data_IF_627519940061
#
_entry.id   IF_627519940061
#
_cell.length_a   1.000
_cell.length_b   1.000
_cell.length_c   1.000
_cell.angle_alpha   90.00
_cell.angle_beta   90.00
_cell.angle_gamma   90.00
#
_symmetry.space_group_name_H-M   'P 1'
#
loop_
_entity.id
_entity.type
_entity.pdbx_description
1 polymer ?
#
# COMPACT_ATOMS: atom_id res chain seq x y z
N UNK A 1 8.88 11.58 18.00
CA UNK A 1 10.38 12.66 17.11
C UNK A 1 11.21 11.86 16.23
N UNK A 2 12.12 11.39 16.33
CA UNK A 2 12.81 10.97 15.80
C UNK A 2 12.72 9.67 14.56
N UNK A 3 11.49 8.48 14.71
CA UNK A 3 11.30 8.04 13.97
C UNK A 3 10.15 8.44 12.60
N UNK A 4 9.33 9.52 13.18
CA UNK A 4 8.29 10.41 12.09
C UNK A 4 9.57 11.21 11.09
N UNK A 5 10.55 11.64 11.68
CA UNK A 5 11.53 12.45 11.08
C UNK A 5 12.22 11.93 10.01
N UNK A 6 12.33 10.83 10.52
CA UNK A 6 13.07 9.52 9.37
C UNK A 6 12.09 9.30 8.17
N UNK A 7 10.73 9.31 8.54
CA UNK A 7 9.82 8.67 7.78
C UNK A 7 9.97 9.63 6.92
N UNK A 8 9.43 10.94 7.00
CA UNK A 8 9.39 11.72 5.81
C UNK A 8 10.75 12.23 5.36
N UNK A 9 12.11 12.11 6.04
CA UNK A 9 13.33 11.89 5.11
C UNK A 9 12.95 10.81 4.03
N UNK A 10 13.07 9.39 4.15
CA UNK A 10 13.07 8.33 3.37
C UNK A 10 11.62 8.49 2.53
N UNK A 11 10.63 9.15 2.96
CA UNK A 11 9.43 9.26 1.51
C UNK A 11 9.72 10.62 0.75
N UNK A 12 10.36 11.22 0.87
CA UNK A 12 10.81 12.63 0.44
C UNK A 12 11.94 12.12 -0.75
N UNK A 13 12.77 10.69 -0.91
CA UNK A 13 13.30 10.34 -2.11
C UNK A 13 12.14 9.59 -3.41
N UNK A 14 10.67 8.94 -2.64
CA UNK A 14 9.69 8.32 -3.43
C UNK A 14 8.76 10.03 -3.84
N UNK A 15 9.40 11.10 -3.09
CA UNK A 15 8.37 12.27 -4.18
C UNK A 15 9.22 12.63 -4.74
N UNK A 16 10.36 12.25 -5.03
CA UNK A 16 11.73 12.91 -5.92
C UNK A 16 11.32 11.44 -7.05
N UNK A 17 11.11 10.40 -6.76
CA UNK A 17 10.67 9.36 -7.94
C UNK A 17 9.63 9.89 -8.75
N UNK A 18 8.51 10.05 -7.90
CA UNK A 18 7.29 10.25 -8.66
C UNK A 18 7.16 11.79 -9.53
N UNK A 19 7.97 12.65 -9.26
CA UNK A 19 8.25 13.69 -9.62
C UNK A 19 9.01 14.00 -11.25
N UNK A 20 10.35 12.97 -10.95
CA UNK A 20 11.33 12.89 -11.96
C UNK A 20 10.94 11.96 -12.84
N UNK A 21 10.26 10.83 -12.65
CA UNK A 21 10.07 9.45 -13.24
C UNK A 21 9.49 9.74 -14.71
N UNK A 22 8.14 10.26 -14.74
CA UNK A 22 7.23 10.63 -15.58
C UNK A 22 8.36 12.13 -16.52
N UNK A 23 9.23 12.45 -16.48
CA UNK A 23 9.77 13.75 -17.06
C UNK A 23 11.17 12.82 -17.87
N UNK A 24 11.63 11.68 -17.50
CA UNK A 24 12.64 11.06 -17.57
C UNK A 24 11.86 9.85 -18.66
N UNK A 25 11.32 9.72 -18.35
CA UNK A 25 10.70 8.37 -19.23
C UNK A 25 9.45 9.06 -20.36
N UNK A 26 9.66 7.83 -21.55
CA UNK A 26 8.26 8.40 -22.39
C UNK A 26 7.13 7.79 -21.51
N UNK A 27 6.24 8.54 -21.95
CA UNK A 27 4.41 8.17 -20.81
C UNK A 27 4.02 6.74 -21.26
N UNK A 28 4.14 6.23 -22.43
CA UNK A 28 3.53 4.75 -21.96
C UNK A 28 4.23 3.44 -21.46
N UNK A 29 5.84 3.91 -21.27
CA UNK A 29 6.98 3.46 -20.81
C UNK A 29 6.56 3.59 -18.97
N UNK A 30 6.73 4.76 -18.56
CA UNK A 30 6.27 5.56 -17.41
C UNK A 30 4.90 4.90 -16.95
N UNK A 31 4.01 4.45 -17.52
CA UNK A 31 2.79 3.61 -17.21
C UNK A 31 2.92 2.26 -17.36
N UNK A 32 3.43 1.43 -17.82
CA UNK A 32 3.93 0.26 -17.83
C UNK A 32 4.53 -0.10 -16.42
N UNK A 33 5.80 0.93 -16.24
CA UNK A 33 6.43 1.08 -15.24
C UNK A 33 5.57 0.18 -14.02
N UNK A 34 5.01 1.46 -13.70
CA UNK A 34 4.23 1.93 -12.48
C UNK A 34 3.12 0.83 -12.06
N UNK A 35 2.48 0.60 -13.57
CA UNK A 35 1.74 -0.55 -13.29
C UNK A 35 2.47 -2.14 -12.96
N UNK A 36 3.78 -2.09 -13.22
CA UNK A 36 4.26 -3.51 -13.13
C UNK A 36 4.74 -3.28 -11.60
N UNK A 37 5.10 -1.98 -10.71
CA UNK A 37 5.96 -1.46 -9.90
C UNK A 37 4.75 -2.12 -8.98
N UNK A 38 3.37 -1.55 -9.01
CA UNK A 38 2.26 -2.19 -8.34
C UNK A 38 1.69 -3.55 -8.43
N UNK A 39 1.89 -3.96 -9.32
CA UNK A 39 2.16 -6.13 -9.38
C UNK A 39 2.94 -6.62 -8.00
N UNK A 40 4.26 -5.92 -8.65
CA UNK A 40 5.65 -6.42 -7.46
C UNK A 40 5.19 -5.75 -6.20
N UNK A 41 4.53 -4.77 -5.82
CA UNK A 41 4.69 -4.58 -4.19
C UNK A 41 3.05 -5.50 -4.24
N UNK A 42 2.41 -5.79 -4.84
CA UNK A 42 0.73 -6.68 -4.25
C UNK A 42 1.34 -8.05 -3.91
N UNK A 43 2.06 -8.68 -5.04
CA UNK A 43 3.02 -9.83 -4.30
C UNK A 43 3.18 -10.70 -3.04
N UNK A 44 3.42 -9.63 -1.76
CA UNK A 44 3.89 -10.13 -0.99
C UNK A 44 2.92 -10.27 0.35
N UNK A 45 1.68 -9.76 -0.45
CA UNK A 45 0.20 -9.68 0.32
C UNK A 45 0.05 -11.11 -0.11
N UNK A 46 0.04 -12.34 -1.24
CA UNK A 46 0.03 -13.82 -1.22
C UNK A 46 0.62 -14.01 -0.03
N UNK A 47 1.26 -14.04 0.59
CA UNK A 47 1.41 -14.52 2.15
C UNK A 47 0.96 -14.40 2.83
N UNK A 48 -0.33 -13.93 2.80
CA UNK A 48 -1.69 -14.45 3.63
C UNK A 48 -1.45 -13.54 4.83
N UNK A 49 -0.95 -12.75 5.20
CA UNK A 49 -0.58 -11.82 6.68
C UNK A 49 0.63 -12.92 7.11
N UNK A 50 1.54 -13.76 6.96
CA UNK A 50 2.42 -14.72 7.67
C UNK A 50 3.09 -13.31 7.96
N UNK A 51 3.55 -12.60 7.39
CA UNK A 51 4.72 -11.78 8.52
C UNK A 51 4.48 -11.18 9.28
N UNK A 52 2.86 -10.86 9.50
CA UNK A 52 2.34 -9.81 10.44
C UNK A 52 2.17 -10.85 11.80
N UNK A 53 1.76 -12.05 11.39
CA UNK A 53 1.24 -12.96 12.40
C UNK A 53 2.60 -13.22 12.96
N UNK A 54 4.16 -13.18 12.28
CA UNK A 54 5.47 -13.10 12.92
C UNK A 54 5.45 -12.02 13.70
N UNK A 55 5.56 -10.99 13.41
CA UNK A 55 5.80 -9.74 14.31
C UNK A 55 4.58 -9.97 15.73
N UNK A 56 3.03 -10.44 15.47
CA UNK A 56 2.65 -10.84 16.75
C UNK A 56 3.11 -11.90 17.48
N UNK A 57 3.75 -12.76 17.10
CA UNK A 57 4.40 -13.95 18.28
C UNK A 57 5.90 -13.53 18.63
N UNK A 58 6.60 -12.99 18.27
CA UNK A 58 7.73 -12.15 18.33
C UNK A 58 7.38 -10.98 19.17
N UNK A 59 6.62 -10.60 19.63
CA UNK A 59 6.07 -9.59 20.35
C UNK A 59 5.35 -9.56 21.59
N UNK A 60 4.14 -10.91 20.97
CA UNK A 60 3.15 -10.87 22.37
C UNK A 60 3.61 -12.46 22.99
N UNK A 61 4.07 -13.11 22.63
CA UNK A 61 4.66 -14.57 22.99
C UNK A 61 5.90 -14.98 22.98
N UNK A 62 7.00 -14.01 23.02
CA UNK A 62 8.05 -14.54 22.95
C UNK A 62 8.56 -15.49 22.15
N UNK A 63 7.94 -15.84 21.25
CA UNK A 63 8.56 -16.98 20.31
C UNK A 63 8.82 -16.48 18.94
N UNK A 64 10.27 -16.96 18.26
CA UNK A 64 11.13 -16.12 17.19
C UNK A 64 10.58 -17.34 16.35
N UNK A 65 9.26 -17.24 15.61
CA UNK A 65 8.86 -18.12 14.51
C UNK A 65 9.48 -17.90 13.25
N UNK A 66 11.10 -17.00 13.30
CA UNK A 66 11.33 -16.80 11.80
C UNK A 66 12.24 -17.44 10.90
N UNK A 67 12.43 -18.71 11.56
CA UNK A 67 12.97 -19.71 9.90
C UNK A 67 11.52 -20.52 9.59
N UNK A 68 10.73 -20.34 10.29
CA UNK A 68 9.55 -21.07 9.39
C UNK A 68 8.74 -20.09 8.80
N UNK A 69 8.63 -18.77 8.78
CA UNK A 69 8.03 -17.76 7.96
C UNK A 69 9.25 -17.55 6.65
N UNK A 70 10.08 -18.04 7.20
CA UNK A 70 11.40 -17.86 6.16
C UNK A 70 11.21 -18.80 4.82
N UNK A 71 11.48 -20.28 5.51
CA UNK A 71 11.03 -21.39 4.79
C UNK A 71 9.87 -21.57 3.60
N UNK A 72 9.12 -21.62 4.45
CA UNK A 72 7.42 -21.95 3.73
C UNK A 72 6.87 -20.42 3.38
N UNK A 73 7.82 -19.47 3.99
CA UNK A 73 7.47 -17.73 2.80
C UNK A 73 8.26 -17.91 1.62
N UNK A 74 9.40 -18.58 1.40
CA UNK A 74 9.98 -18.62 0.37
C UNK A 74 9.64 -19.43 -0.69
N UNK A 75 9.10 -20.77 -0.12
CA UNK A 75 8.39 -21.73 -1.25
C UNK A 75 7.48 -21.09 -1.55
N UNK A 76 6.81 -20.43 -0.83
CA UNK A 76 5.31 -19.93 -1.61
C UNK A 76 5.62 -18.73 -2.13
N UNK A 77 6.66 -17.96 -2.22
CA UNK A 77 7.11 -17.08 -2.82
C UNK A 77 7.43 -17.42 -4.49
N UNK A 78 8.55 -18.64 -4.36
CA UNK A 78 8.57 -18.78 -5.94
C UNK A 78 7.55 -19.54 -6.46
N UNK A 79 6.13 -20.19 -5.77
CA UNK A 79 4.92 -20.78 -6.14
C UNK A 79 4.44 -19.51 -7.20
N UNK A 80 4.19 -18.00 -6.12
CA UNK A 80 3.25 -17.62 -6.85
C UNK A 80 4.21 -16.20 -7.76
N UNK A 81 5.75 -16.50 -7.55
CA UNK A 81 6.70 -15.86 -8.56
C UNK A 81 6.22 -16.34 -10.17
N UNK A 82 6.73 -17.63 -9.76
CA UNK A 82 6.32 -18.19 -11.10
C UNK A 82 5.40 -18.20 -11.90
N UNK A 83 4.18 -18.31 -11.32
CA UNK A 83 2.52 -18.23 -11.55
C UNK A 83 2.37 -17.01 -12.45
N UNK A 84 3.16 -15.84 -12.10
CA UNK A 84 3.10 -14.58 -12.17
C UNK A 84 4.14 -14.31 -14.05
N UNK A 85 5.42 -15.28 -13.52
CA UNK A 85 6.30 -15.45 -14.82
C UNK A 85 5.48 -16.15 -16.03
N UNK A 86 4.85 -17.13 -15.78
CA UNK A 86 3.33 -17.20 -16.74
C UNK A 86 2.89 -16.89 -17.59
N UNK A 87 1.89 -16.28 -16.26
CA UNK A 87 0.91 -15.40 -16.92
C UNK A 87 1.97 -13.83 -17.91
N UNK A 88 2.30 -13.80 -17.01
CA UNK A 88 3.66 -12.29 -18.26
C UNK A 88 4.31 -12.44 -19.12
N UNK A 89 4.34 -13.83 -19.43
CA UNK A 89 5.60 -14.59 -20.18
C UNK A 89 7.07 -13.41 -19.78
N UNK A 90 7.41 -13.32 -18.60
CA UNK A 90 8.48 -12.49 -18.58
C UNK A 90 8.97 -13.24 -17.06
N UNK A 91 9.70 -14.15 -17.31
CA UNK A 91 10.68 -14.28 -16.06
C UNK A 91 11.34 -13.43 -15.22
N UNK A 92 11.67 -11.75 -15.36
CA UNK A 92 12.84 -10.75 -14.42
C UNK A 92 11.59 -11.00 -14.10
N UNK A 93 10.17 -10.27 -14.11
CA UNK A 93 8.92 -9.92 -13.20
C UNK A 93 8.98 -11.46 -12.18
N UNK A 94 8.96 -12.35 -12.93
CA UNK A 94 9.08 -13.33 -11.37
C UNK A 94 10.08 -13.67 -10.59
N UNK A 95 11.14 -13.35 -11.27
CA UNK A 95 12.20 -12.86 -10.43
C UNK A 95 12.61 -11.74 -9.41
N UNK A 96 11.92 -10.77 -9.67
CA UNK A 96 11.81 -9.21 -8.76
C UNK A 96 10.77 -9.72 -7.98
N UNK A 97 9.49 -10.48 -8.30
CA UNK A 97 8.52 -10.70 -7.37
C UNK A 97 8.80 -11.55 -6.37
N UNK A 98 9.87 -12.54 -6.42
CA UNK A 98 10.51 -13.19 -5.24
C UNK A 98 11.35 -12.43 -4.34
N UNK A 99 12.21 -11.43 -5.05
CA UNK A 99 12.90 -10.44 -4.42
C UNK A 99 11.87 -9.73 -3.27
N UNK A 100 11.19 -8.91 -4.00
CA UNK A 100 10.12 -8.54 -3.08
C UNK A 100 9.35 -9.37 -1.99
N UNK A 101 8.96 -10.45 -2.14
CA UNK A 101 8.28 -11.82 -1.18
C UNK A 101 9.35 -11.40 -0.33
N UNK A 102 11.04 -12.06 -0.52
CA UNK A 102 11.79 -12.26 0.35
C UNK A 102 12.61 -10.31 1.30
N UNK A 103 11.88 -9.73 0.29
CA UNK A 103 12.26 -8.07 1.04
C UNK A 103 11.28 -8.37 2.40
N UNK A 104 9.69 -8.86 2.20
CA UNK A 104 8.93 -8.46 3.05
C UNK A 104 8.96 -9.01 4.36
N UNK A 105 9.61 -10.29 4.04
CA UNK A 105 10.23 -11.37 5.18
C UNK A 105 11.38 -10.61 5.73
N UNK A 106 12.34 -10.48 5.66
CA UNK A 106 13.59 -10.09 6.17
C UNK A 106 13.46 -8.74 7.11
N UNK A 107 12.36 -7.71 6.24
CA UNK A 107 12.18 -6.25 7.06
C UNK A 107 11.39 -6.82 8.22
N UNK A 108 10.66 -7.96 8.55
CA UNK A 108 9.84 -8.27 9.45
C UNK A 108 10.88 -8.73 10.75
N UNK A 109 11.92 -9.36 10.27
CA UNK A 109 12.96 -9.55 10.94
C UNK A 109 13.46 -8.38 11.71
N UNK A 110 13.87 -7.13 10.30
CA UNK A 110 14.70 -6.17 10.88
C UNK A 110 13.88 -4.90 11.92
N UNK A 111 12.72 -5.54 11.69
CA UNK A 111 11.66 -4.34 12.42
C UNK A 111 11.38 -5.10 13.90
N UNK A 112 11.64 -6.63 14.35
CA UNK A 112 11.73 -6.88 15.29
C UNK A 112 13.21 -6.49 16.37
N UNK A 113 13.80 -6.39 15.46
CA UNK A 113 15.11 -6.12 16.26
C UNK A 113 15.60 -4.67 16.21
N UNK A 114 14.34 -3.62 16.24
CA UNK A 114 14.28 -2.13 16.29
C UNK A 114 15.28 -1.41 15.23
N UNK A 115 15.43 -2.04 14.27
CA UNK A 115 16.05 -1.32 13.28
C UNK A 115 14.90 -0.71 12.36
N UNK A 116 14.25 0.29 12.95
CA UNK A 116 13.15 0.72 11.51
C UNK A 116 13.71 1.72 10.32
N UNK A 117 14.37 2.14 10.52
CA UNK A 117 15.02 2.87 9.65
C UNK A 117 15.49 1.98 8.39
N UNK A 118 15.89 1.21 8.57
CA UNK A 118 16.67 -0.12 8.07
C UNK A 118 15.51 -0.54 6.81
N UNK A 119 14.73 -1.06 8.02
CA UNK A 119 13.52 -1.79 7.36
C UNK A 119 12.86 -0.75 6.52
N UNK A 120 12.94 -0.15 6.50
CA UNK A 120 11.62 1.51 6.05
C UNK A 120 12.44 1.84 4.51
N UNK A 121 14.15 1.46 4.57
CA UNK A 121 14.55 2.45 3.30
C UNK A 121 14.77 1.90 2.11
N UNK A 122 14.53 0.63 2.06
CA UNK A 122 14.50 -0.56 0.61
C UNK A 122 13.63 0.40 -0.44
N UNK A 123 12.48 0.57 -0.06
CA UNK A 123 11.77 1.21 -1.09
C UNK A 123 11.98 2.62 -1.78
N UNK A 124 12.78 3.52 -0.64
CA UNK A 124 13.63 4.42 -1.21
C UNK A 124 14.64 4.52 -1.75
N UNK A 125 15.02 2.92 -1.62
CA UNK A 125 16.36 2.52 -2.29
C UNK A 125 16.05 2.41 -3.71
N UNK A 126 14.69 1.57 -3.76
CA UNK A 126 14.48 1.03 -5.21
C UNK A 126 14.10 2.49 -6.51
N UNK A 127 13.36 3.36 -5.51
CA UNK A 127 12.96 4.81 -5.92
C UNK A 127 14.55 5.67 -6.66
N UNK A 128 15.50 5.11 -5.36
CA UNK A 128 17.03 6.18 -5.65
C UNK A 128 17.68 5.60 -7.00
N UNK A 129 17.65 4.26 -7.38
CA UNK A 129 18.19 3.30 -8.45
C UNK A 129 17.65 3.56 -9.61
N UNK A 130 16.08 3.87 -9.32
CA UNK A 130 15.27 3.49 -10.70
C UNK A 130 14.98 4.92 -11.28
N UNK A 131 15.01 6.34 -10.30
CA UNK A 131 15.49 7.77 -10.67
C UNK A 131 16.69 7.46 -11.14
N UNK A 132 17.89 6.95 -10.91
CA UNK A 132 19.41 6.62 -11.55
C UNK A 132 19.20 6.52 -13.03
N UNK A 133 18.37 5.43 -13.29
CA UNK A 133 18.46 4.30 -14.43
C UNK A 133 17.74 4.93 -15.73
N UNK A 134 16.34 5.51 -14.86
CA UNK A 134 15.62 6.31 -15.84
C UNK A 134 16.60 7.84 -16.59
N UNK A 135 17.46 8.43 -15.53
CA UNK A 135 17.66 9.83 -16.13
C UNK A 135 19.04 9.10 -16.73
N UNK A 136 19.93 8.17 -16.73
CA UNK A 136 20.54 7.81 -17.84
C UNK A 136 19.93 7.02 -19.09
N UNK A 137 19.03 6.46 -19.19
CA UNK A 137 18.25 6.24 -19.87
C UNK A 137 17.88 7.90 -21.18
N UNK A 138 17.90 8.38 -20.26
CA UNK A 138 17.26 9.72 -21.09
C UNK A 138 18.22 10.64 -21.56
N UNK A 139 19.48 10.13 -20.76
CA UNK A 139 20.55 10.94 -21.62
C UNK A 139 21.29 10.20 -22.53
N UNK A 140 20.14 9.39 -23.21
CA UNK A 140 20.84 8.24 -24.07
C UNK A 140 22.13 7.66 -23.82
N UNK A 141 22.27 6.99 -22.50
CA UNK A 141 23.46 6.55 -21.95
C UNK A 141 23.24 4.74 -22.81
N UNK A 142 21.90 4.29 -22.72
CA UNK A 142 21.02 3.80 -22.85
C UNK A 142 20.58 2.75 -24.55
N UNK A 143 21.39 1.99 -25.25
CA UNK A 143 20.26 1.93 -26.50
C UNK A 143 19.27 2.00 -27.01
N UNK A 144 18.75 1.15 -25.65
CA UNK A 144 16.70 0.46 -25.53
C UNK A 144 16.54 0.90 -23.77
N UNK A 145 15.26 1.33 -23.94
CA UNK A 145 15.14 1.68 -22.85
C UNK A 145 13.63 1.20 -22.56
N UNK A 146 13.82 0.26 -21.73
CA UNK A 146 12.57 -0.89 -21.32
C UNK A 146 12.04 -1.47 -20.38
N UNK A 147 10.87 -1.76 -20.17
CA UNK A 147 10.78 -2.55 -18.62
C UNK A 147 11.76 -3.02 -17.81
N UNK A 148 12.84 -3.48 -18.11
CA UNK A 148 14.22 -3.94 -17.52
C UNK A 148 14.55 -3.16 -16.42
N UNK A 149 14.50 -1.92 -16.91
CA UNK A 149 14.93 -0.49 -15.80
C UNK A 149 14.04 -1.06 -14.46
N UNK A 150 12.72 -1.31 -14.47
CA UNK A 150 12.47 -1.32 -13.07
C UNK A 150 12.56 -2.51 -12.66
N UNK A 151 13.32 -3.77 -12.99
CA UNK A 151 13.32 -4.59 -12.50
C UNK A 151 15.10 -5.20 -12.06
N UNK A 152 15.49 -4.31 -12.86
CA UNK A 152 17.41 -4.02 -12.86
C UNK A 152 17.52 -3.44 -11.17
N UNK A 153 16.59 -2.24 -11.06
CA UNK A 153 16.59 -0.90 -10.04
C UNK A 153 16.12 -1.94 -9.11
N UNK A 154 15.04 -2.63 -8.70
CA UNK A 154 14.69 -3.70 -7.30
C UNK A 154 15.58 -4.64 -7.73
N UNK A 155 16.45 -5.15 -8.05
CA UNK A 155 17.73 -6.17 -7.68
C UNK A 155 18.41 -5.68 -7.12
N UNK A 156 19.29 -4.44 -7.59
CA UNK A 156 20.18 -3.61 -6.93
C UNK A 156 19.95 -2.90 -6.20
N UNK A 157 18.81 -2.32 -5.69
CA UNK A 157 17.91 -1.95 -4.28
C UNK A 157 17.91 -2.83 -3.99
N UNK A 158 17.72 -4.33 -3.96
CA UNK A 158 18.01 -5.28 -2.61
C UNK A 158 19.27 -5.83 -2.60
N UNK A 159 19.82 -6.21 -3.25
CA UNK A 159 21.58 -6.75 -3.05
C UNK A 159 22.07 -5.43 -2.06
N UNK A 160 21.95 -3.68 -2.53
CA UNK A 160 22.70 -2.99 -1.65
C UNK A 160 21.90 -3.01 -0.07
N UNK A 161 20.59 -3.35 -0.13
CA UNK A 161 20.02 -3.08 1.10
C UNK A 161 20.15 -4.43 1.94
N UNK A 162 20.50 -5.31 1.12
CA UNK A 162 20.91 -6.64 1.90
C UNK A 162 22.34 -6.50 2.35
N UNK A 163 23.24 -5.97 1.79
CA UNK A 163 24.82 -5.69 2.49
C UNK A 163 24.79 -4.57 3.37
N UNK A 164 24.03 -3.63 3.92
CA UNK A 164 24.03 -2.55 4.44
C UNK A 164 23.19 -3.93 5.90
N UNK A 165 22.58 -4.26 5.36
CA UNK A 165 21.92 -5.01 6.65
C UNK A 165 22.75 -6.25 7.14
N UNK A 166 23.54 -7.01 6.61
CA UNK A 166 24.44 -7.81 6.79
C UNK A 166 25.51 -7.12 7.83
N UNK A 167 25.85 -6.17 7.45
CA UNK A 167 27.10 -5.19 8.48
C UNK A 167 26.59 -4.89 9.43
N UNK A 168 25.36 -4.11 9.03
CA UNK A 168 24.87 -3.41 10.76
C UNK A 168 23.99 -4.85 11.76
N UNK A 169 23.63 -5.79 11.37
CA UNK A 169 22.78 -6.43 12.06
C UNK A 169 23.48 -8.13 12.28
N UNK A 170 24.01 -8.26 13.52
CA UNK A 170 25.31 -8.56 14.08
C UNK A 170 24.52 -10.19 14.04
N UNK A 171 23.16 -10.26 14.69
CA UNK A 171 22.47 -11.86 14.64
C UNK A 171 22.83 -12.28 12.88
N UNK A 172 23.23 -13.39 12.72
CA UNK A 172 23.30 -14.01 11.58
C UNK A 172 21.87 -14.56 10.84
N UNK A 173 21.42 -14.58 10.01
CA UNK A 173 20.17 -15.19 9.66
C UNK A 173 20.37 -16.89 9.55
N UNK A 174 20.51 -17.36 10.55
CA UNK A 174 20.38 -18.82 10.52
C UNK A 174 19.37 -18.99 9.91
N UNK A 175 19.41 -19.70 8.77
CA UNK A 175 18.68 -20.54 7.63
C UNK A 175 18.11 -21.35 8.58
N UNK A 176 19.04 -22.20 9.16
CA UNK A 176 19.16 -23.73 9.49
C UNK A 176 18.58 -24.04 10.85
N UNK A 177 17.51 -23.44 11.16
CA UNK A 177 16.98 -24.15 12.47
C UNK A 177 15.74 -25.04 12.15
N UNK A 178 14.69 -26.05 12.70
CA UNK A 178 13.78 -26.92 12.73
C UNK A 178 12.65 -26.02 12.25
N UNK A 179 12.40 -25.93 11.08
CA UNK A 179 11.51 -24.98 10.33
C UNK A 179 9.91 -26.05 10.35
N UNK A 180 9.12 -25.49 11.13
CA UNK A 180 7.90 -26.48 11.05
C UNK A 180 6.62 -25.62 10.60
N UNK A 181 6.30 -26.31 9.34
CA UNK A 181 4.91 -26.11 8.49
C UNK A 181 3.52 -25.77 10.01
N UNK A 182 3.44 -26.47 10.73
CA UNK A 182 2.59 -25.86 11.82
C UNK A 182 2.41 -24.23 12.51
N UNK A 183 3.96 -24.39 12.45
CA UNK A 183 4.11 -22.95 13.12
C UNK A 183 4.28 -21.87 12.31
N UNK A 184 3.99 -21.92 10.80
CA UNK A 184 3.77 -21.28 9.87
C UNK A 184 2.50 -21.29 9.20
N UNK A 185 1.54 -22.11 9.81
CA UNK A 185 0.29 -22.40 9.88
C UNK A 185 -0.24 -21.82 10.61
N UNK A 186 0.31 -21.33 12.27
CA UNK A 186 -0.17 -20.39 13.44
C UNK A 186 0.21 -18.68 12.84
N UNK A 187 1.18 -18.43 12.12
CA UNK A 187 1.39 -17.08 11.42
C UNK A 187 0.35 -17.16 10.60
N UNK A 188 0.51 -17.85 9.94
CA UNK A 188 -1.30 -17.58 8.80
C UNK A 188 -2.01 -16.90 9.56
N UNK A 189 -2.82 -17.71 10.44
CA UNK A 189 -4.15 -18.36 11.09
C UNK A 189 -4.42 -16.58 11.82
N UNK A 190 -3.30 -15.83 12.61
CA UNK A 190 -3.05 -14.88 13.26
C UNK A 190 -2.94 -13.48 12.50
N UNK A 191 -2.09 -13.61 11.23
CA UNK A 191 -1.61 -12.84 10.16
C UNK A 191 -2.34 -12.22 9.59
N UNK A 192 -3.30 -13.56 8.97
CA UNK A 192 -4.60 -13.27 7.85
C UNK A 192 -5.18 -12.45 8.64
N UNK A 193 -5.99 -12.40 9.50
CA UNK A 193 -7.72 -11.27 10.20
C UNK A 193 -6.52 -9.78 9.89
N UNK A 194 -5.07 -10.01 10.56
CA UNK A 194 -4.27 -8.09 10.70
C UNK A 194 -4.13 -7.79 9.15
N UNK A 195 -3.99 -8.72 7.94
CA UNK A 195 -4.11 -7.89 6.63
C UNK A 195 -5.04 -7.86 5.84
N UNK A 196 -5.96 -9.07 6.40
CA UNK A 196 -6.90 -9.06 5.21
C UNK A 196 -8.08 -7.56 4.78
N UNK A 197 -8.04 -6.67 5.36
CA UNK A 197 -8.19 -5.48 5.17
C UNK A 197 -7.35 -4.77 4.55
N UNK A 198 -6.01 -4.67 4.41
CA UNK A 198 -5.04 -3.97 3.54
C UNK A 198 -4.98 -5.33 2.12
N UNK A 199 -5.20 -6.23 2.67
CA UNK A 199 -5.12 -6.82 0.82
C UNK A 199 -6.10 -6.72 0.31
N UNK A 200 -7.58 -6.67 0.89
CA UNK A 200 -8.81 -5.99 -0.08
C UNK A 200 -8.66 -5.00 -0.45
N UNK A 201 -7.93 -3.99 0.21
CA UNK A 201 -8.08 -2.85 -0.52
C UNK A 201 -6.77 -2.32 -1.47
N UNK A 202 -5.81 -3.20 -1.70
CA UNK A 202 -5.18 -3.32 -2.45
C UNK A 202 -5.94 -3.63 -3.91
N UNK A 203 -6.19 -4.83 -3.35
CA UNK A 203 -7.36 -5.56 -4.88
C UNK A 203 -8.32 -4.98 -5.25
N UNK A 204 -8.74 -3.68 -4.68
CA UNK A 204 -9.79 -2.68 -4.85
C UNK A 204 -9.26 -1.85 -5.80
N UNK A 205 -7.89 -1.26 -5.26
CA UNK A 205 -7.12 -0.51 -6.38
C UNK A 205 -6.45 -1.49 -7.34
N UNK A 206 -6.07 -2.33 -7.00
CA UNK A 206 -5.35 -3.19 -8.63
C UNK A 206 -6.66 -3.19 -9.46
N UNK A 207 -8.09 -3.67 -8.90
CA UNK A 207 -8.80 -3.40 -9.71
C UNK A 207 -9.09 -2.22 -10.82
N UNK A 208 -9.29 -1.08 -10.15
CA UNK A 208 -9.17 0.00 -10.94
C UNK A 208 -8.12 0.13 -11.94
N UNK A 209 -6.62 0.22 -11.60
CA UNK A 209 -5.66 0.04 -12.56
C UNK A 209 -5.66 -0.80 -13.58
N UNK A 210 -5.97 -2.44 -13.44
CA UNK A 210 -6.34 -3.54 -14.77
C UNK A 210 -7.50 -2.67 -15.27
N UNK A 211 -8.36 -2.09 -15.50
CA UNK A 211 -9.47 -1.19 -16.01
C UNK A 211 -9.07 -0.99 -17.06
N UNK A 212 -7.83 0.12 -15.95
CA UNK A 212 -7.69 1.11 -16.81
C UNK A 212 -6.77 0.87 -17.82
N UNK A 213 -5.53 0.12 -17.24
CA UNK A 213 -4.63 -0.58 -18.71
C UNK A 213 -5.37 -1.35 -19.62
N UNK A 214 -6.44 -1.84 -19.52
CA UNK A 214 -7.26 -3.09 -20.67
C UNK A 214 -8.17 -2.19 -21.72
N UNK A 215 -9.02 -1.16 -20.68
CA UNK A 215 -9.92 -0.76 -21.50
C UNK A 215 -9.85 1.05 -21.66
N UNK A 216 -8.66 1.68 -20.98
CA UNK A 216 -8.64 3.23 -20.82
C UNK A 216 -7.23 3.21 -20.86
N UNK A 217 -6.68 2.83 -21.66
CA UNK A 217 -4.52 2.58 -21.86
C UNK A 217 -4.26 3.86 -21.90
N UNK A 218 -5.03 5.02 -22.70
CA UNK A 218 -4.03 6.31 -22.76
C UNK A 218 -4.34 7.40 -20.89
N UNK A 219 -5.55 6.51 -20.39
CA UNK A 219 -5.57 7.24 -19.19
C UNK A 219 -4.63 6.41 -17.67
N UNK A 220 -3.90 5.74 -18.64
CA UNK A 220 -2.79 4.79 -17.21
C UNK A 220 -2.05 5.40 -16.55
N UNK A 221 -0.88 6.47 -17.91
CA UNK A 221 -0.01 7.28 -17.52
C UNK A 221 -0.80 7.99 -16.15
N UNK A 222 -1.99 9.26 -16.95
CA UNK A 222 -2.61 9.87 -15.68
C UNK A 222 -3.17 9.62 -14.25
N UNK A 223 -3.79 8.06 -14.80
CA UNK A 223 -4.39 7.59 -13.34
C UNK A 223 -2.97 7.24 -12.35
N UNK A 224 -1.67 7.01 -12.70
CA UNK A 224 -0.90 6.19 -11.91
C UNK A 224 0.23 7.53 -11.47
N UNK A 225 0.13 8.41 -12.16
CA UNK A 225 0.63 9.96 -11.68
C UNK A 225 -0.45 10.46 -10.89
N UNK A 226 -1.54 10.91 -11.05
CA UNK A 226 -2.40 10.99 -10.54
C UNK A 226 -2.50 10.64 -8.97
N UNK A 227 -2.49 9.20 -8.69
CA UNK A 227 -2.30 7.76 -7.43
C UNK A 227 -1.33 8.00 -6.60
N UNK A 228 -0.01 8.30 -7.33
CA UNK A 228 0.93 8.51 -6.48
C UNK A 228 0.85 9.89 -6.05
N UNK A 229 0.91 10.81 -6.37
CA UNK A 229 0.26 12.41 -6.34
C UNK A 229 -0.16 12.71 -4.97
N UNK A 230 -1.64 11.96 -4.67
CA UNK A 230 -2.38 11.55 -3.58
C UNK A 230 -1.98 11.22 -2.72
N UNK A 231 -0.63 10.46 -2.73
CA UNK A 231 0.09 9.52 -1.76
C UNK A 231 0.05 10.34 -0.36
N UNK A 232 1.20 11.79 -0.85
CA UNK A 232 1.17 12.92 -0.16
C UNK A 232 0.25 12.92 1.01
N UNK A 233 -0.96 13.03 0.34
CA UNK A 233 -2.54 13.24 0.94
C UNK A 233 -2.63 12.53 2.26
N UNK A 234 -2.49 11.39 1.55
CA UNK A 234 -3.04 9.48 2.03
C UNK A 234 -1.94 9.49 3.77
N UNK A 235 -0.60 9.94 3.22
CA UNK A 235 0.40 9.79 4.05
C UNK A 235 0.41 10.59 5.67
N UNK A 236 -0.27 12.03 5.21
CA UNK A 236 -0.65 13.06 6.44
C UNK A 236 -2.06 12.52 6.86
N UNK A 237 -2.95 12.48 6.28
CA UNK A 237 -4.51 11.59 6.87
C UNK A 237 -3.84 10.41 8.11
N UNK A 238 -3.19 9.37 7.33
CA UNK A 238 -2.70 8.16 7.90
C UNK A 238 -2.02 8.39 9.02
N UNK A 239 -1.01 9.49 9.43
CA UNK A 239 -0.11 10.06 10.19
C UNK A 239 -1.56 10.76 11.27
N UNK A 240 -2.45 11.09 10.63
CA UNK A 240 -3.68 11.76 11.92
C UNK A 240 -4.31 10.43 12.47
N UNK A 241 -4.19 9.77 11.22
CA UNK A 241 -4.91 8.01 11.61
C UNK A 241 -4.42 7.51 13.27
N UNK A 242 -3.15 7.53 12.83
CA UNK A 242 -1.60 6.71 13.69
C UNK A 242 -2.10 7.30 14.87
N UNK A 243 -1.86 8.32 15.03
CA UNK A 243 -2.09 9.46 16.35
C UNK A 243 -3.45 8.62 17.27
N UNK A 244 -4.59 8.49 16.14
CA UNK A 244 -5.93 8.26 16.69
C UNK A 244 -5.89 7.24 17.32
N UNK A 245 -5.29 5.95 16.87
CA UNK A 245 -5.39 4.96 16.87
C UNK A 245 -4.37 4.58 18.28
N UNK A 246 -3.47 4.81 18.45
CA UNK A 246 -2.98 5.18 20.26
C UNK A 246 -3.65 5.75 21.18
N UNK A 247 -4.20 6.84 20.77
CA UNK A 247 -5.30 7.60 21.36
C UNK A 247 -6.68 6.55 22.24
N UNK A 248 -6.75 5.92 21.33
CA UNK A 248 -8.58 5.47 21.11
C UNK A 248 -7.81 4.01 21.88
N UNK A 249 -6.62 3.59 21.73
CA UNK A 249 -6.49 2.31 22.42
C UNK A 249 -6.21 2.43 23.73
N UNK A 250 -5.42 3.23 24.20
CA UNK A 250 -5.07 3.54 25.34
C UNK A 250 -6.51 4.01 26.49
N UNK A 251 -7.49 4.67 25.70
CA UNK A 251 -8.78 5.09 26.51
C UNK A 251 -10.05 4.24 25.98
N UNK A 252 -9.69 3.19 25.62
CA UNK A 252 -10.88 2.46 25.02
C UNK A 252 -12.22 2.61 25.70
N UNK A 253 -11.89 1.70 27.15
CA UNK A 253 -13.20 2.28 28.03
C UNK A 253 -13.91 2.72 28.53
N UNK A 254 -13.46 4.14 28.31
CA UNK A 254 -13.96 5.62 28.82
C UNK A 254 -14.58 6.18 27.22
N UNK A 255 -13.74 5.85 26.07
CA UNK A 255 -14.33 6.47 25.07
C UNK A 255 -15.72 6.81 24.82
N UNK A 256 -16.16 7.90 24.39
CA UNK A 256 -17.79 8.46 24.13
C UNK A 256 -17.83 8.70 22.40
N UNK A 257 -18.56 8.41 21.85
CA UNK A 257 -19.23 8.73 20.79
C UNK A 257 -18.94 10.34 20.51
N UNK A 258 -18.66 11.38 21.15
CA UNK A 258 -18.45 12.72 20.52
C UNK A 258 -17.09 12.71 20.32
N UNK A 259 -16.14 11.87 21.12
CA UNK A 259 -14.64 12.19 20.84
C UNK A 259 -13.81 11.17 19.43
N UNK A 260 -14.70 10.57 19.10
CA UNK A 260 -14.65 9.65 18.16
C UNK A 260 -15.23 11.09 16.52
N UNK A 261 -16.15 11.45 16.50
CA UNK A 261 -17.24 12.35 15.82
C UNK A 261 -15.86 13.72 15.73
N UNK A 262 -15.59 14.43 16.96
CA UNK A 262 -14.40 15.23 17.29
C UNK A 262 -12.98 14.81 16.29
N UNK A 263 -12.49 13.76 16.28
CA UNK A 263 -11.39 12.84 15.68
C UNK A 263 -11.41 13.20 14.39
N UNK A 264 -12.80 12.41 13.79
CA UNK A 264 -13.15 12.19 11.90
C UNK A 264 -12.94 13.73 11.58
N UNK A 265 -13.77 14.58 12.34
CA UNK A 265 -14.22 16.02 12.15
C UNK A 265 -12.72 16.60 12.10
N UNK A 266 -12.18 16.88 12.86
CA UNK A 266 -10.41 17.12 12.57
C UNK A 266 -9.85 16.46 11.48
N UNK A 267 -10.27 14.97 11.26
CA UNK A 267 -9.17 14.39 9.84
C UNK A 267 -10.00 15.07 8.52
N UNK A 268 -11.09 15.01 8.75
CA UNK A 268 -11.91 16.07 7.59
C UNK A 268 -11.56 17.52 7.40
N UNK A 269 -11.23 17.89 8.16
CA UNK A 269 -10.62 19.47 8.00
C UNK A 269 -9.10 19.26 7.27
N UNK A 270 -7.98 18.51 8.17
CA UNK A 270 -7.28 18.61 7.75
C UNK A 270 -6.81 18.21 6.04
N UNK A 271 -8.08 17.05 5.35
CA UNK A 271 -7.91 16.77 4.24
C UNK A 271 -8.53 18.23 3.42
N UNK A 272 -9.64 18.71 3.57
CA UNK A 272 -9.89 20.11 3.54
C UNK A 272 -8.70 21.27 3.02
N UNK A 273 -8.04 21.27 3.96
CA UNK A 273 -6.91 22.33 3.51
C UNK A 273 -5.79 21.46 2.79
N UNK A 274 -5.76 20.53 3.05
CA UNK A 274 -4.99 19.58 2.11
C UNK A 274 -5.57 19.65 0.47
N UNK A 275 -6.35 19.21 0.42
CA UNK A 275 -7.13 19.08 -1.13
C UNK A 275 -7.06 20.68 -1.59
N UNK A 276 -7.29 21.97 -1.51
CA UNK A 276 -7.23 22.64 -1.36
C UNK A 276 -5.57 23.32 -1.76
N UNK A 277 -4.91 22.51 -0.99
CA UNK A 277 -3.37 23.26 -1.54
C UNK A 277 -3.21 22.18 -2.65
N UNK A 278 -3.25 20.90 -2.65
CA UNK A 278 -3.63 19.85 -4.10
C UNK A 278 -3.66 20.26 -5.14
N UNK A 279 -4.98 21.26 -5.09
CA UNK A 279 -5.36 21.72 -6.11
C UNK A 279 -4.70 22.94 -6.99
N UNK A 280 -3.82 23.43 -6.48
CA UNK A 280 -2.78 24.55 -6.47
C UNK A 280 -1.66 23.92 -6.70
N UNK A 281 -1.41 23.57 -6.06
CA UNK A 281 0.03 22.09 -7.03
C UNK A 281 -0.34 21.73 -8.14
N UNK A 282 -1.63 21.21 -8.61
CA UNK A 282 -1.76 20.70 -9.66
C UNK A 282 -1.43 21.47 -10.92
N UNK A 283 -2.15 22.86 -10.83
CA UNK A 283 -2.59 23.47 -11.77
C UNK A 283 -0.41 23.70 -12.09
N UNK A 284 0.09 23.66 -10.76
CA UNK A 284 1.54 24.31 -11.20
C UNK A 284 2.30 22.85 -11.91
N UNK A 285 1.49 21.75 -11.23
CA UNK A 285 2.45 20.41 -12.10
C UNK A 285 1.87 20.67 -13.99
N UNK A 286 0.84 20.64 -14.00
CA UNK A 286 -0.21 20.88 -15.23
C UNK A 286 1.43 21.51 -16.15
N UNK A 287 1.77 22.64 -15.96
CA UNK A 287 2.79 23.00 -16.84
C UNK A 287 4.12 21.86 -17.05
N UNK A 288 3.99 21.01 -16.17
CA UNK A 288 5.53 20.32 -16.64
C UNK A 288 4.86 18.90 -17.45
N UNK A 289 3.92 18.61 -17.18
CA UNK A 289 3.49 17.11 -17.88
C UNK A 289 1.99 17.11 -18.49
N UNK A 290 2.07 16.72 -19.58
CA UNK A 290 0.92 16.64 -20.87
C UNK A 290 0.04 15.04 -20.68
N UNK A 291 -0.33 15.29 -19.71
CA UNK A 291 -1.21 14.25 -19.26
C UNK A 291 -2.96 14.42 -19.34
N UNK A 292 -3.71 13.30 -19.76
CA UNK A 292 -4.76 13.22 -20.70
C UNK A 292 -6.00 13.93 -19.76
N UNK A 293 -6.36 14.63 -18.90
CA UNK A 293 -7.22 14.89 -18.09
C UNK A 293 -6.69 14.76 -16.68
N UNK A 294 -5.53 15.26 -16.40
CA UNK A 294 -4.25 14.70 -15.02
C UNK A 294 -5.04 15.64 -14.15
N UNK A 295 -5.56 16.70 -14.38
CA UNK A 295 -6.17 17.37 -13.19
C UNK A 295 -7.54 17.52 -12.94
N UNK A 296 -8.38 17.11 -13.65
CA UNK A 296 -9.83 15.64 -12.97
C UNK A 296 -9.72 14.64 -12.57
N UNK A 297 -9.09 13.79 -13.00
CA UNK A 297 -9.01 12.10 -12.50
C UNK A 297 -7.77 12.76 -11.09
N UNK A 298 -7.26 13.40 -10.73
CA UNK A 298 -6.35 14.19 -9.27
C UNK A 298 -7.34 14.41 -8.74
N UNK A 299 -8.01 15.27 -8.88
CA UNK A 299 -8.97 16.09 -8.16
C UNK A 299 -10.20 14.53 -7.81
N UNK A 300 -10.67 14.31 -8.10
CA UNK A 300 -11.37 12.86 -8.41
C UNK A 300 -11.21 11.52 -7.26
N UNK A 301 -10.13 11.48 -7.74
CA UNK A 301 -9.11 10.24 -6.81
C UNK A 301 -8.51 11.07 -4.97
N UNK A 302 -8.30 12.48 -5.85
CA UNK A 302 -8.13 12.89 -3.86
C UNK A 302 -9.19 13.32 -3.31
N UNK A 303 -10.28 13.69 -3.64
CA UNK A 303 -11.68 13.52 -2.81
C UNK A 303 -12.14 12.41 -2.49
N UNK A 304 -12.12 11.63 -3.86
CA UNK A 304 -13.41 10.07 -2.80
C UNK A 304 -12.10 9.40 -1.78
N UNK A 305 -10.77 9.09 -2.51
CA UNK A 305 -9.51 8.27 -1.64
C UNK A 305 -9.48 9.50 -0.18
N UNK A 306 -9.21 11.05 -0.40
CA UNK A 306 -8.89 11.55 0.96
C UNK A 306 -10.86 11.18 1.59
N UNK A 307 -11.25 11.54 1.58
CA UNK A 307 -13.06 11.40 2.19
C UNK A 307 -12.84 10.06 2.93
N UNK A 308 -12.38 8.77 2.06
CA UNK A 308 -12.24 7.30 2.67
C UNK A 308 -11.00 7.65 4.10
N UNK A 309 -10.04 7.79 3.90
CA UNK A 309 -8.70 7.81 5.01
C UNK A 309 -8.93 8.59 6.05
N UNK A 310 -9.77 9.60 5.81
CA UNK A 310 -10.17 10.71 7.03
C UNK A 310 -11.41 9.64 7.91
N UNK A 311 -12.08 8.65 6.86
CA UNK A 311 -13.21 7.90 8.18
C UNK A 311 -12.25 7.13 8.65
N UNK A 312 -11.76 6.57 7.35
CA UNK A 312 -10.49 5.01 8.22
C UNK A 312 -9.32 5.34 9.24
N UNK A 313 -9.48 6.75 9.25
CA UNK A 313 -8.81 7.46 10.74
C UNK A 313 -9.11 6.37 12.09
N UNK A 314 -10.61 6.32 12.34
CA UNK A 314 -11.08 5.46 13.52
C UNK A 314 -11.07 3.62 12.83
N UNK A 315 -10.61 3.27 11.72
CA UNK A 315 -10.78 1.73 11.82
C UNK A 315 -9.98 0.66 12.57
N UNK A 316 -9.34 1.19 13.26
CA UNK A 316 -8.68 0.61 14.94
C UNK A 316 -9.62 0.37 15.53
N UNK A 317 -10.77 0.44 15.51
CA UNK A 317 -11.90 0.33 16.30
C UNK A 317 -12.61 -0.38 15.95
N UNK A 318 -12.97 -1.02 14.50
CA UNK A 318 -13.47 -1.86 14.42
C UNK A 318 -12.00 -3.30 14.85
N UNK A 319 -11.15 -3.32 14.81
CA UNK A 319 -10.70 -4.31 16.33
C UNK A 319 -10.68 -4.61 17.58
N UNK A 320 -10.61 -3.45 17.83
CA UNK A 320 -11.18 -3.01 19.76
C UNK A 320 -12.54 -3.25 20.00
N UNK A 321 -13.35 -3.39 19.34
CA UNK A 321 -14.68 -3.27 19.36
C UNK A 321 -15.46 -4.88 18.92
N UNK A 322 -14.16 -5.44 18.53
CA UNK A 322 -14.23 -7.02 17.93
C UNK A 322 -15.49 -7.12 16.48
N UNK A 323 -15.13 -6.27 15.75
CA UNK A 323 -16.20 -6.29 14.52
C UNK A 323 -15.43 -6.46 13.57
N UNK A 324 -13.87 -6.62 13.35
CA UNK A 324 -13.33 -6.41 11.88
C UNK A 324 -13.63 -7.45 10.96
N UNK A 325 -14.35 -8.72 11.24
CA UNK A 325 -14.76 -9.82 10.31
C UNK A 325 -15.77 -9.03 9.42
N UNK A 326 -16.75 -8.76 10.06
CA UNK A 326 -17.63 -7.71 9.36
C UNK A 326 -17.12 -6.62 8.52
N UNK A 327 -16.62 -5.84 8.65
CA UNK A 327 -15.82 -4.76 8.02
C UNK A 327 -15.08 -5.55 7.20
N UNK A 328 -14.60 -6.44 6.97
CA UNK A 328 -13.49 -7.28 6.24
C UNK A 328 -14.49 -7.88 5.14
N UNK A 329 -15.66 -8.50 5.62
CA UNK A 329 -16.68 -8.65 4.82
C UNK A 329 -16.58 -8.16 3.70
N UNK A 330 -17.39 -6.76 4.02
CA UNK A 330 -17.95 -5.73 3.97
C UNK A 330 -17.21 -5.25 2.25
N UNK A 331 -15.86 -5.22 3.02
CA UNK A 331 -15.06 -5.03 1.63
C UNK A 331 -15.15 -5.62 0.78
N UNK A 332 -15.05 -6.87 0.91
CA UNK A 332 -15.03 -7.78 -0.05
C UNK A 332 -16.29 -7.84 -0.86
N UNK A 333 -17.00 -7.78 -0.08
CA UNK A 333 -18.45 -7.60 -1.31
C UNK A 333 -18.29 -6.18 -1.89
N UNK A 334 -17.71 -4.67 -1.75
CA UNK A 334 -17.53 -3.81 -1.89
C UNK A 334 -16.23 -3.99 -3.19
N UNK A 335 -15.02 -4.97 -3.46
CA UNK A 335 -14.43 -5.64 -4.16
C UNK A 335 -14.89 -5.83 -5.63
N UNK A 336 -16.15 -7.22 -5.16
CA UNK A 336 -16.64 -7.74 -6.15
C UNK A 336 -17.51 -6.45 -7.08
N UNK A 337 -18.10 -6.06 -6.34
CA UNK A 337 -19.43 -4.60 -6.82
C UNK A 337 -18.22 -4.16 -8.10
N UNK A 338 -17.12 -3.54 -7.37
CA UNK A 338 -16.14 -2.78 -7.85
C UNK A 338 -16.15 -2.92 -9.55
N UNK A 339 -15.20 -4.66 -9.16
CA UNK A 339 -14.59 -5.32 -10.23
C UNK A 339 -16.13 -6.09 -11.75
N UNK A 340 -17.51 -6.02 -11.11
CA UNK A 340 -18.61 -6.48 -12.04
C UNK A 340 -18.95 -4.75 -12.29
N UNK A 341 -19.33 -3.57 -11.64
CA UNK A 341 -19.60 -2.53 -12.34
C UNK A 341 -18.33 -2.45 -13.34
N UNK A 342 -17.25 -2.21 -12.83
CA UNK A 342 -16.18 -1.45 -13.72
C UNK A 342 -16.07 -2.62 -15.03
N UNK A 343 -16.54 -3.78 -15.13
CA UNK A 343 -16.52 -4.63 -16.17
C UNK A 343 -17.97 -4.07 -17.15
N UNK A 344 -19.55 -4.24 -16.60
CA UNK A 344 -20.06 -3.51 -17.31
C UNK A 344 -19.90 -2.04 -18.22
N UNK A 345 -19.65 -1.12 -17.54
CA UNK A 345 -18.96 0.08 -17.70
C UNK A 345 -18.04 0.25 -18.66
N UNK A 346 -17.35 -0.45 -18.81
CA UNK A 346 -15.96 -0.62 -19.98
C UNK A 346 -16.90 -1.52 -20.82
N UNK A 347 -17.40 -2.54 -21.29
CA UNK A 347 -18.30 -3.02 -22.09
C UNK A 347 -19.11 -2.29 -22.28
N UNK A 348 -19.77 -1.30 -21.73
CA UNK A 348 -20.54 -0.31 -22.55
C UNK A 348 -19.92 1.08 -22.89
N UNK A 349 -18.12 0.80 -22.81
CA UNK A 349 -17.74 1.72 -23.24
C UNK A 349 -17.84 3.55 -22.66
N UNK A 350 -18.29 3.45 -21.39
CA UNK A 350 -18.51 5.06 -20.54
C UNK A 350 -17.39 5.49 -19.96
N UNK A 351 -17.60 6.92 -20.41
CA UNK A 351 -16.24 7.68 -20.10
C UNK A 351 -15.51 7.25 -18.64
N UNK A 352 -14.10 7.59 -19.07
CA UNK A 352 -13.82 6.66 -18.19
C UNK A 352 -13.71 7.69 -16.55
N UNK A 353 -13.84 8.88 -16.60
CA UNK A 353 -14.19 9.49 -15.76
C UNK A 353 -15.19 9.11 -14.17
N UNK A 354 -16.58 8.39 -15.29
CA UNK A 354 -17.19 7.75 -14.08
C UNK A 354 -16.96 6.62 -13.66
N UNK A 355 -15.95 5.53 -14.37
CA UNK A 355 -15.37 4.75 -13.58
C UNK A 355 -14.72 4.42 -12.52
N UNK A 356 -13.77 5.78 -12.44
CA UNK A 356 -13.44 6.54 -10.81
C UNK A 356 -13.84 6.67 -9.90
N UNK A 357 -15.16 8.18 -10.39
CA UNK A 357 -16.70 8.53 -9.56
C UNK A 357 -17.08 7.06 -8.82
N UNK A 358 -17.34 6.39 -9.62
CA UNK A 358 -18.05 4.74 -9.16
C UNK A 358 -16.93 4.19 -7.85
N UNK A 359 -15.68 3.66 -8.35
CA UNK A 359 -14.90 3.35 -7.58
C UNK A 359 -14.70 4.19 -6.05
N UNK A 360 -14.91 5.58 -6.15
CA UNK A 360 -14.98 6.56 -5.35
C UNK A 360 -16.07 6.26 -4.40
N UNK A 361 -17.14 6.43 -5.05
CA UNK A 361 -18.63 6.03 -4.47
C UNK A 361 -18.66 4.83 -3.58
N UNK A 362 -18.30 4.03 -4.48
CA UNK A 362 -18.19 2.24 -3.49
C UNK A 362 -17.03 2.53 -2.33
N UNK A 363 -15.99 3.22 -2.44
CA UNK A 363 -15.02 2.38 -1.47
C UNK A 363 -15.73 3.66 0.19
N UNK A 364 -16.35 4.82 -0.70
CA UNK A 364 -17.68 5.51 0.79
C UNK A 364 -18.24 5.00 0.88
N UNK A 365 -19.34 4.06 0.14
CA UNK A 365 -20.16 3.19 1.14
C UNK A 365 -19.31 2.35 2.34
N UNK A 366 -18.44 1.63 1.70
CA UNK A 366 -17.73 1.23 3.11
C UNK A 366 -17.23 1.69 4.12
N UNK A 367 -17.35 3.22 4.19
CA UNK A 367 -16.71 3.86 5.19
C UNK A 367 -18.30 4.23 5.97
N UNK A 368 -18.84 4.60 5.41
CA UNK A 368 -20.56 4.91 6.12
C UNK A 368 -20.41 3.46 6.63
N UNK A 369 -20.52 2.61 6.17
CA UNK A 369 -21.04 1.32 7.09
C UNK A 369 -19.91 1.41 8.50
N UNK A 370 -18.84 1.28 8.20
CA UNK A 370 -17.61 1.90 9.11
C UNK A 370 -18.19 2.76 10.19
N UNK A 371 -18.64 3.81 9.53
CA UNK A 371 -19.02 4.99 10.68
C UNK A 371 -20.51 4.09 11.51
N UNK A 372 -21.20 3.48 10.92
CA UNK A 372 -22.72 3.49 11.23
C UNK A 372 -22.57 2.54 12.54
N UNK A 373 -21.00 1.39 12.19
CA UNK A 373 -21.30 0.17 13.14
C UNK A 373 -20.57 1.07 14.22
N UNK A 374 -19.20 1.59 14.18
CA UNK A 374 -18.50 1.91 14.83
C UNK A 374 -19.75 2.75 16.44
N UNK A 375 -20.71 3.78 15.41
CA UNK A 375 -21.76 4.37 16.54
C UNK A 375 -22.39 3.72 17.26
N UNK A 376 -22.63 2.22 16.51
CA UNK A 376 -23.72 1.65 17.28
C UNK A 376 -23.08 0.77 18.32
N UNK A 377 -21.92 0.20 18.18
CA UNK A 377 -21.27 -0.51 18.87
C UNK A 377 -20.79 0.32 20.21
N UNK A 378 -20.02 1.65 20.29
CA UNK A 378 -19.75 2.58 21.10
C UNK A 378 -20.92 2.74 22.08
N UNK A 379 -22.20 3.22 21.46
CA UNK A 379 -23.24 2.91 22.36
C UNK A 379 -23.69 2.37 23.46
N UNK A 380 -23.80 0.57 22.66
CA UNK A 380 -24.06 -0.34 23.58
C UNK A 380 -22.80 -0.70 24.75
N UNK A 381 -21.94 -0.24 24.38
CA UNK A 381 -20.50 -0.03 25.35
C UNK A 381 -20.35 0.58 26.42
N UNK A 382 -21.41 2.15 26.22
CA UNK A 382 -21.45 2.73 27.20
C UNK A 382 -22.70 2.63 28.07
N UNK A 383 -23.63 1.93 27.96
CA UNK A 383 -24.92 1.30 27.81
C UNK A 383 -24.82 0.09 29.00
N UNK A 384 -23.85 -0.68 28.48
CA UNK A 384 -23.35 -2.00 29.74
C UNK A 384 -22.50 -1.29 30.59
N UNK A 385 -22.11 -0.24 30.79
CA UNK A 385 -21.08 0.56 32.26
C UNK A 385 -21.69 1.43 32.94
N UNK A 386 -23.16 1.27 32.34
CA UNK A 386 -23.80 2.31 33.68
C UNK A 386 -24.59 1.12 34.05
#
# INVERSE_FOLDING_TARGET
>A
MKLIISRYFLYSFIALEVLLLPKFLPQELYAQIEYQKFILYFIPFFLFGAPSGYVYFKYNENKDYFSSLIVFGFIFGIVVSLFLSIIYSNILLGVTGLFMTLFLIIEQKVKTQKEFFLALSIKPFISIVLVIFSYLAYINYFDKVNLEILYYSIFIAFIIWCLIISVKIKEKFIFISKASFFEYKKLLQKGFLINVGTLLLMLFFFTDRYFTKEYYNDYLASYSFSYNLIQFVILALTTVAYVNVVNIGENIKKIRFSDIKQKIQKAYLVLFILFILFIGFLFILNNFYDFKDFILISVVLCFFIGIFYSMNSVASLAQYLDFQKEISLVMFVIVLLNYIFSYFMSVYKIEYIYILIKSGVLLNIYTLFLYVKVKKKVVQMVNKNV
#
